data_IF_870877337467
#
_entry.id   IF_870877337467
#
_cell.length_a   1.000
_cell.length_b   1.000
_cell.length_c   1.000
_cell.angle_alpha   90.00
_cell.angle_beta   90.00
_cell.angle_gamma   90.00
#
_symmetry.space_group_name_H-M   'P 1'
#
loop_
_entity.id
_entity.type
_entity.pdbx_description
1 polymer ?
#
# COMPACT_ATOMS: atom_id res chain seq x y z
N UNK A 1 -60.56 -6.61 -45.31
CA UNK A 1 -59.46 -6.15 -45.07
C UNK A 1 -58.79 -6.32 -44.08
N UNK A 2 -57.95 -7.83 -43.46
CA UNK A 2 -58.33 -8.16 -42.14
C UNK A 2 -56.57 -7.59 -41.82
N UNK A 3 -56.36 -7.51 -40.35
CA UNK A 3 -55.71 -7.01 -39.26
C UNK A 3 -54.88 -8.19 -39.13
N UNK A 4 -53.73 -8.14 -38.70
CA UNK A 4 -52.33 -8.88 -38.17
C UNK A 4 -52.91 -9.33 -36.49
N UNK A 5 -53.03 -10.18 -35.97
CA UNK A 5 -53.20 -11.07 -34.63
C UNK A 5 -51.69 -10.78 -34.36
N UNK A 6 -51.55 -10.49 -32.77
CA UNK A 6 -50.54 -10.36 -31.48
C UNK A 6 -50.28 -11.48 -31.40
N UNK A 7 -48.95 -11.88 -30.89
CA UNK A 7 -48.24 -12.49 -30.45
C UNK A 7 -48.55 -12.91 -29.15
N UNK A 8 -48.88 -14.10 -28.41
CA UNK A 8 -49.11 -14.54 -27.18
C UNK A 8 -47.81 -14.23 -26.42
N UNK A 9 -47.90 -13.66 -24.88
CA UNK A 9 -46.65 -13.83 -23.92
C UNK A 9 -46.28 -14.93 -23.72
N UNK A 10 -44.81 -15.15 -23.68
CA UNK A 10 -44.44 -16.73 -23.19
C UNK A 10 -44.60 -16.85 -21.37
N UNK A 11 -44.84 -18.67 -21.34
CA UNK A 11 -45.02 -19.52 -20.20
C UNK A 11 -43.44 -18.88 -19.19
N UNK A 12 -43.62 -18.71 -17.93
CA UNK A 12 -42.60 -18.27 -16.93
C UNK A 12 -42.50 -19.62 -16.30
N UNK A 13 -41.27 -20.16 -15.81
CA UNK A 13 -40.73 -20.93 -15.32
C UNK A 13 -41.10 -21.52 -14.31
N UNK A 14 -41.49 -23.06 -14.31
CA UNK A 14 -42.29 -24.08 -13.00
C UNK A 14 -41.42 -23.99 -11.82
N UNK A 15 -41.67 -23.32 -10.66
CA UNK A 15 -41.15 -23.50 -9.36
C UNK A 15 -40.59 -24.93 -8.98
N UNK A 16 -39.69 -25.15 -8.33
CA UNK A 16 -39.13 -26.93 -7.67
C UNK A 16 -39.73 -27.02 -6.22
N UNK A 17 -40.78 -28.13 -6.19
CA UNK A 17 -41.02 -28.27 -4.92
C UNK A 17 -40.04 -28.68 -3.95
N UNK A 18 -40.84 -29.18 -2.22
CA UNK A 18 -39.91 -28.98 -1.45
C UNK A 18 -38.82 -30.33 -1.03
N UNK A 19 -38.01 -30.62 -1.23
CA UNK A 19 -36.95 -31.15 -0.80
C UNK A 19 -37.08 -31.77 0.72
N UNK A 20 -37.81 -33.35 1.24
CA UNK A 20 -37.72 -33.51 2.42
C UNK A 20 -36.40 -34.00 3.13
N UNK A 21 -36.22 -33.18 4.37
CA UNK A 21 -35.27 -33.04 5.09
C UNK A 21 -35.06 -34.59 6.39
N UNK A 22 -34.06 -35.58 6.59
CA UNK A 22 -33.99 -36.79 7.36
C UNK A 22 -34.31 -36.56 8.64
N UNK A 23 -35.36 -37.63 8.59
CA UNK A 23 -35.74 -38.07 10.58
C UNK A 23 -34.30 -38.10 11.42
N UNK A 24 -34.95 -37.82 12.64
CA UNK A 24 -34.03 -38.04 13.75
C UNK A 24 -33.95 -39.57 14.32
N UNK A 25 -32.86 -40.20 14.61
CA UNK A 25 -32.57 -41.84 15.14
C UNK A 25 -32.24 -41.34 16.32
N UNK A 26 -33.06 -42.21 16.70
CA UNK A 26 -33.56 -42.38 18.24
C UNK A 26 -31.87 -43.17 18.91
N UNK A 27 -32.65 -42.75 20.75
CA UNK A 27 -31.53 -43.10 21.61
C UNK A 27 -31.54 -44.46 21.78
N UNK A 28 -29.91 -44.53 22.30
CA UNK A 28 -29.37 -45.86 23.01
C UNK A 28 -28.81 -45.54 24.44
N UNK A 29 -29.71 -45.97 25.06
CA UNK A 29 -28.94 -46.02 26.47
C UNK A 29 -28.14 -46.90 26.90
N UNK A 30 -26.86 -47.13 28.05
CA UNK A 30 -26.18 -48.20 28.27
C UNK A 30 -25.21 -47.41 29.23
N UNK A 31 -25.52 -47.14 30.51
CA UNK A 31 -24.44 -47.10 31.48
C UNK A 31 -23.88 -48.21 31.99
N UNK A 32 -22.43 -48.61 32.07
CA UNK A 32 -22.07 -48.49 33.63
C UNK A 32 -21.15 -47.73 33.87
N UNK A 33 -20.98 -47.46 35.05
CA UNK A 33 -20.12 -47.02 36.04
C UNK A 33 -18.78 -47.40 36.16
N UNK A 34 -17.61 -47.65 36.41
CA UNK A 34 -16.09 -47.72 36.45
C UNK A 34 -15.13 -46.73 37.43
N UNK A 35 -14.24 -46.72 38.29
CA UNK A 35 -13.87 -45.53 39.53
C UNK A 35 -12.61 -45.87 38.93
N UNK A 36 -12.05 -44.15 39.64
CA UNK A 36 -10.75 -43.57 39.96
C UNK A 36 -9.89 -43.72 38.63
N UNK A 37 -9.37 -42.49 39.25
CA UNK A 37 -7.85 -41.76 38.52
C UNK A 37 -7.60 -40.68 38.30
N UNK A 38 -6.82 -39.69 39.66
CA UNK A 38 -6.82 -38.33 39.07
C UNK A 38 -5.38 -37.82 38.58
N UNK A 39 -5.48 -37.00 37.78
CA UNK A 39 -4.18 -36.75 37.16
C UNK A 39 -3.82 -37.23 35.73
N UNK A 40 -4.64 -35.81 35.17
CA UNK A 40 -4.29 -35.44 33.74
C UNK A 40 -4.49 -34.66 33.04
N UNK A 41 -3.56 -33.40 33.37
CA UNK A 41 -2.76 -32.35 33.22
C UNK A 41 -2.98 -32.28 31.73
N UNK A 42 -3.52 -31.49 30.99
CA UNK A 42 -3.74 -31.30 29.68
C UNK A 42 -2.37 -30.48 29.64
N UNK A 43 -1.45 -31.11 28.98
CA UNK A 43 -0.34 -30.69 28.61
C UNK A 43 -1.18 -29.59 27.17
N UNK A 44 -0.69 -28.32 27.34
CA UNK A 44 -0.42 -27.32 26.50
C UNK A 44 0.35 -27.61 25.88
N UNK A 45 0.16 -28.17 24.62
CA UNK A 45 1.13 -28.36 23.53
C UNK A 45 1.86 -27.03 23.94
N UNK A 46 3.35 -26.75 23.68
CA UNK A 46 3.70 -25.37 23.55
C UNK A 46 3.55 -25.20 21.74
N UNK A 47 2.74 -24.70 21.58
CA UNK A 47 2.34 -23.65 20.23
C UNK A 47 3.88 -23.48 19.37
N UNK A 48 4.02 -24.42 18.52
CA UNK A 48 4.76 -24.55 17.66
C UNK A 48 4.96 -22.90 17.63
N UNK A 49 6.53 -22.73 18.17
CA UNK A 49 7.15 -20.96 17.56
C UNK A 49 7.07 -21.32 16.29
N UNK A 50 6.41 -20.59 15.32
CA UNK A 50 6.52 -20.04 14.18
C UNK A 50 7.71 -19.60 13.72
N UNK A 51 8.84 -20.24 13.58
CA UNK A 51 10.20 -20.46 13.58
C UNK A 51 10.46 -19.24 11.77
N UNK A 52 10.35 -18.13 12.59
CA UNK A 52 11.16 -17.02 11.02
C UNK A 52 12.17 -17.47 10.71
N UNK A 53 11.46 -18.05 9.21
CA UNK A 53 12.64 -18.47 8.50
C UNK A 53 14.32 -17.39 8.68
N UNK A 54 15.12 -17.76 9.39
CA UNK A 54 16.46 -17.10 9.56
C UNK A 54 17.00 -17.37 8.07
N UNK A 55 16.02 -16.67 6.93
CA UNK A 55 16.15 -16.37 6.11
C UNK A 55 17.26 -15.49 5.60
N UNK A 56 18.18 -16.54 5.56
CA UNK A 56 20.05 -15.66 5.16
C UNK A 56 20.01 -14.83 4.64
N UNK A 57 20.97 -13.93 5.27
CA UNK A 57 21.39 -12.26 4.79
C UNK A 57 21.57 -12.27 3.54
N UNK A 58 21.90 -13.25 2.08
CA UNK A 58 22.37 -13.28 0.91
C UNK A 58 20.98 -12.41 0.29
N UNK A 59 19.69 -12.75 0.78
CA UNK A 59 18.84 -12.68 -0.08
C UNK A 59 18.42 -11.25 -0.17
N UNK A 60 18.76 -10.69 0.94
CA UNK A 60 19.22 -8.75 1.39
C UNK A 60 19.34 -7.90 -0.01
N UNK A 61 20.77 -8.58 -0.72
CA UNK A 61 21.23 -8.47 -1.49
C UNK A 61 21.03 -8.72 -3.35
N UNK A 62 20.43 -9.61 -3.53
CA UNK A 62 19.80 -10.38 -4.57
C UNK A 62 18.90 -8.92 -5.14
N UNK A 63 18.32 -8.25 -4.61
CA UNK A 63 17.53 -6.95 -4.76
C UNK A 63 18.41 -5.75 -5.72
N UNK A 64 19.00 -5.56 -4.61
CA UNK A 64 20.13 -4.14 -5.48
C UNK A 64 20.99 -4.54 -6.44
N UNK A 65 21.33 -6.19 -6.35
CA UNK A 65 22.23 -7.05 -8.06
C UNK A 65 21.60 -6.80 -8.91
N UNK A 66 20.21 -6.99 -8.64
CA UNK A 66 18.94 -6.77 -9.67
C UNK A 66 18.64 -5.57 -10.26
N UNK A 67 18.65 -4.89 -9.35
CA UNK A 67 19.09 -3.20 -10.00
C UNK A 67 19.43 -2.86 -10.81
N UNK A 68 20.86 -2.94 -10.05
CA UNK A 68 22.27 -3.03 -11.41
C UNK A 68 22.52 -3.96 -12.44
N UNK A 69 21.68 -4.81 -12.53
CA UNK A 69 22.11 -5.81 -13.02
C UNK A 69 21.38 -5.54 -14.34
N UNK A 70 19.44 -4.84 -14.01
CA UNK A 70 18.54 -4.46 -15.20
C UNK A 70 19.23 -3.11 -15.46
N UNK A 71 19.88 -2.17 -14.73
CA UNK A 71 19.43 -0.75 -15.23
C UNK A 71 21.17 -0.93 -16.04
N UNK A 72 22.52 -1.47 -15.81
CA UNK A 72 23.57 -1.66 -16.23
C UNK A 72 22.94 -2.42 -17.77
N UNK A 73 22.26 -3.35 -17.95
CA UNK A 73 22.02 -4.01 -19.20
C UNK A 73 21.10 -3.13 -20.30
N UNK A 74 20.21 -2.06 -19.42
CA UNK A 74 19.36 -1.07 -20.34
C UNK A 74 20.36 -0.30 -20.77
N UNK A 75 21.28 0.04 -20.02
CA UNK A 75 22.00 1.14 -20.38
C UNK A 75 22.99 0.87 -21.37
N UNK A 76 23.32 -0.35 -21.33
CA UNK A 76 24.20 -1.00 -22.67
C UNK A 76 23.67 -1.04 -23.84
N UNK A 77 22.75 -1.58 -23.93
CA UNK A 77 21.16 -1.60 -25.04
C UNK A 77 20.99 -0.32 -25.48
N UNK A 78 20.85 0.63 -24.53
CA UNK A 78 20.92 2.33 -24.80
C UNK A 78 21.83 2.81 -25.54
N UNK A 79 23.07 2.59 -25.24
CA UNK A 79 24.66 2.80 -25.86
C UNK A 79 24.58 2.36 -27.01
N UNK A 80 24.05 0.97 -27.61
CA UNK A 80 24.45 0.16 -29.08
C UNK A 80 23.20 0.49 -29.61
N UNK A 81 22.32 0.79 -29.25
CA UNK A 81 21.19 1.70 -29.96
C UNK A 81 21.33 2.70 -31.07
N UNK A 82 20.76 2.57 -32.26
CA UNK A 82 20.97 3.66 -33.37
C UNK A 82 19.88 4.72 -32.93
N UNK A 83 20.16 5.57 -32.17
CA UNK A 83 19.55 6.57 -31.75
C UNK A 83 19.32 8.02 -32.64
N UNK A 84 17.75 8.23 -32.50
CA UNK A 84 18.52 9.32 -33.35
C UNK A 84 18.33 10.64 -32.65
N UNK A 85 18.27 12.39 -33.27
CA UNK A 85 18.82 13.03 -32.63
C UNK A 85 17.78 13.85 -31.25
N UNK A 86 16.42 13.17 -31.68
CA UNK A 86 15.74 13.59 -30.73
C UNK A 86 15.86 12.57 -29.69
N UNK A 87 16.27 11.26 -29.45
CA UNK A 87 16.25 10.20 -28.39
C UNK A 87 17.61 10.60 -27.95
N UNK A 88 19.13 10.51 -28.27
CA UNK A 88 19.76 11.00 -27.89
C UNK A 88 19.93 12.33 -26.97
N UNK A 89 18.81 13.06 -27.18
CA UNK A 89 18.96 14.52 -26.99
C UNK A 89 18.42 13.96 -25.10
N UNK A 90 16.71 13.32 -25.44
CA UNK A 90 16.34 12.98 -24.18
C UNK A 90 16.98 11.79 -23.61
N UNK A 91 17.82 11.01 -23.70
CA UNK A 91 18.66 9.94 -23.23
C UNK A 91 19.93 10.77 -22.59
N UNK A 92 19.77 11.84 -22.88
CA UNK A 92 21.43 12.45 -22.33
C UNK A 92 21.76 12.05 -20.95
N UNK A 93 22.97 11.94 -20.12
CA UNK A 93 23.03 11.38 -19.46
C UNK A 93 22.75 12.46 -17.98
N UNK A 94 23.03 13.90 -18.54
CA UNK A 94 22.47 15.06 -17.47
C UNK A 94 21.04 15.10 -17.63
N UNK A 95 20.60 15.20 -18.59
CA UNK A 95 18.94 15.12 -18.65
C UNK A 95 18.44 13.97 -17.74
N UNK A 96 18.97 12.55 -18.13
CA UNK A 96 18.05 11.73 -17.35
C UNK A 96 18.41 11.81 -15.80
N UNK A 97 19.75 12.39 -15.30
CA UNK A 97 20.34 12.36 -14.20
C UNK A 97 18.96 13.91 -13.56
N UNK A 98 18.75 14.75 -14.03
CA UNK A 98 17.89 15.67 -13.65
C UNK A 98 16.71 15.40 -13.71
N UNK A 99 15.93 14.76 -14.51
CA UNK A 99 14.51 13.96 -14.28
C UNK A 99 14.28 12.86 -13.37
N UNK A 100 15.76 12.02 -12.75
CA UNK A 100 15.63 11.59 -11.49
C UNK A 100 15.74 12.57 -10.45
N UNK A 101 15.94 13.37 -10.61
CA UNK A 101 16.34 14.13 -8.73
C UNK A 101 15.21 14.82 -9.22
N UNK A 102 14.47 15.61 -10.16
CA UNK A 102 13.12 15.92 -9.76
C UNK A 102 11.97 14.50 -9.44
N UNK A 103 12.08 13.97 -10.38
CA UNK A 103 11.31 12.51 -9.66
C UNK A 103 11.14 12.00 -8.14
N UNK A 104 12.33 12.48 -7.11
CA UNK A 104 12.94 11.59 -6.30
C UNK A 104 12.53 12.73 -5.38
N UNK A 105 12.54 13.97 -5.88
CA UNK A 105 11.95 15.33 -5.24
C UNK A 105 10.69 15.41 -4.83
N UNK A 106 9.71 14.98 -6.14
CA UNK A 106 8.23 14.69 -6.15
C UNK A 106 7.53 13.63 -5.03
N UNK A 107 8.27 12.48 -5.29
CA UNK A 107 8.02 11.41 -4.13
C UNK A 107 8.43 11.53 -2.96
N UNK A 108 9.63 12.16 -2.62
CA UNK A 108 10.05 12.29 -1.01
C UNK A 108 9.05 13.58 -0.46
N UNK A 109 9.13 14.63 -0.99
CA UNK A 109 7.93 15.84 -0.81
C UNK A 109 6.68 14.88 -0.42
N UNK A 110 5.92 14.89 -1.62
CA UNK A 110 4.42 14.21 -1.80
C UNK A 110 4.49 13.54 -0.48
N UNK A 111 5.75 12.64 -0.46
CA UNK A 111 5.54 11.58 1.01
C UNK A 111 5.86 12.31 2.73
N UNK A 112 6.43 12.73 2.55
CA UNK A 112 6.51 13.43 3.83
C UNK A 112 5.71 14.38 4.30
N UNK A 113 4.78 15.01 3.60
CA UNK A 113 3.39 15.82 3.71
C UNK A 113 2.33 14.64 3.54
N UNK A 114 2.22 13.52 3.19
CA UNK A 114 1.55 12.60 3.38
C UNK A 114 1.50 11.80 4.57
N UNK A 115 2.68 11.94 5.57
CA UNK A 115 2.97 11.68 6.46
C UNK A 115 2.88 12.74 7.52
N UNK A 116 3.46 13.64 7.95
CA UNK A 116 2.90 14.64 8.75
C UNK A 116 1.20 15.30 8.87
N UNK A 117 0.62 14.62 7.58
CA UNK A 117 -0.55 14.41 7.60
C UNK A 117 -1.41 13.14 8.75
N UNK A 118 -1.25 12.33 7.43
CA UNK A 118 -1.78 10.95 7.84
C UNK A 118 -1.14 10.22 9.14
N UNK A 119 0.14 10.48 9.94
CA UNK A 119 0.75 9.52 11.02
C UNK A 119 -0.49 10.41 12.37
N UNK A 120 -0.64 12.01 12.35
CA UNK A 120 -1.43 12.63 13.02
C UNK A 120 -2.66 12.25 13.63
N UNK A 121 -3.28 12.15 12.34
CA UNK A 121 -4.81 12.23 11.97
C UNK A 121 -4.90 10.54 12.44
N UNK A 122 -4.22 9.37 11.90
CA UNK A 122 -4.12 8.22 12.10
C UNK A 122 -4.38 7.74 14.10
N UNK A 123 -3.59 8.78 14.67
CA UNK A 123 -2.93 8.76 15.94
C UNK A 123 -4.82 9.49 16.32
N UNK A 124 -5.12 10.46 15.79
CA UNK A 124 -6.42 10.96 16.23
C UNK A 124 -7.76 10.44 16.43
N UNK A 125 -7.61 9.80 15.62
CA UNK A 125 -8.59 8.72 15.01
C UNK A 125 -8.66 7.89 15.77
N UNK A 126 -7.51 7.05 16.29
CA UNK A 126 -7.57 5.70 17.01
C UNK A 126 -8.19 6.13 18.52
N UNK A 127 -8.33 7.18 18.71
CA UNK A 127 -8.81 7.47 20.24
C UNK A 127 -10.36 7.39 20.58
N UNK A 128 -10.90 7.26 21.57
CA UNK A 128 -12.21 6.36 21.78
C UNK A 128 -13.50 7.69 21.17
N UNK A 129 -12.66 8.81 21.59
CA UNK A 129 -13.50 9.83 21.13
C UNK A 129 -14.07 10.19 19.39
N UNK A 130 -12.97 10.63 18.65
CA UNK A 130 -12.42 10.58 17.53
C UNK A 130 -13.09 9.24 16.61
N UNK A 131 -13.08 7.73 17.17
CA UNK A 131 -13.46 6.87 16.21
C UNK A 131 -14.84 7.00 15.39
N UNK A 132 -16.13 7.27 16.03
CA UNK A 132 -17.23 7.01 15.28
C UNK A 132 -16.89 8.02 13.77
N UNK A 133 -15.93 9.19 13.87
CA UNK A 133 -15.56 10.29 12.34
C UNK A 133 -14.78 8.76 11.76
N UNK A 134 -14.14 8.06 11.87
CA UNK A 134 -12.73 7.11 11.69
C UNK A 134 -14.02 7.10 9.95
N UNK A 135 -14.65 6.03 10.17
CA UNK A 135 -15.86 5.43 8.70
C UNK A 135 -15.94 7.13 7.79
N UNK A 136 -16.12 7.88 8.27
CA UNK A 136 -16.06 9.02 7.25
C UNK A 136 -15.16 9.51 6.16
N UNK A 137 -13.66 9.61 7.33
CA UNK A 137 -12.27 9.89 6.90
C UNK A 137 -11.62 8.83 6.61
N UNK A 138 -12.09 8.04 6.53
CA UNK A 138 -11.38 6.23 5.33
C UNK A 138 -12.78 6.44 3.97
N UNK A 139 -13.77 6.93 4.30
CA UNK A 139 -14.81 6.57 3.35
C UNK A 139 -13.99 8.37 2.10
N UNK A 140 -14.04 9.24 2.15
CA UNK A 140 -13.23 10.16 2.09
C UNK A 140 -11.74 10.33 1.61
N UNK A 141 -11.17 9.15 2.21
CA UNK A 141 -9.82 9.23 1.52
C UNK A 141 -9.33 7.96 0.56
N UNK A 142 -10.65 6.85 0.52
CA UNK A 142 -11.14 5.74 -0.43
C UNK A 142 -11.38 6.75 -1.78
N UNK A 143 -12.08 7.49 -1.83
CA UNK A 143 -12.76 8.44 -2.56
C UNK A 143 -11.67 8.88 -3.65
N UNK A 144 -11.23 9.82 -2.71
CA UNK A 144 -9.73 9.98 -3.05
C UNK A 144 -8.59 9.21 -3.70
N UNK A 145 -8.81 8.15 -3.47
CA UNK A 145 -7.38 6.87 -4.10
C UNK A 145 -8.54 6.06 -5.14
N UNK A 146 -10.02 6.41 -4.85
CA UNK A 146 -10.23 5.41 -6.31
C UNK A 146 -10.65 6.25 -7.31
N UNK A 147 -10.79 7.71 -7.63
CA UNK A 147 -10.29 8.14 -8.55
C UNK A 147 -9.31 7.83 -9.36
N UNK A 148 -9.46 8.01 -10.48
CA UNK A 148 -8.02 8.22 -11.68
C UNK A 148 -7.17 8.71 -11.43
N UNK A 149 -5.80 8.42 -10.86
CA UNK A 149 -5.03 9.49 -10.68
C UNK A 149 -4.81 10.49 -11.13
N UNK A 150 -4.84 10.26 -12.72
CA UNK A 150 -4.44 11.70 -13.99
C UNK A 150 -5.46 12.08 -13.86
N UNK A 151 -7.04 11.49 -13.42
CA UNK A 151 -8.12 12.80 -13.43
C UNK A 151 -8.30 13.64 -12.46
N UNK A 152 -7.55 13.15 -11.04
CA UNK A 152 -7.04 14.12 -9.98
C UNK A 152 -6.37 14.92 -10.47
N UNK A 153 -5.35 14.77 -11.01
CA UNK A 153 -4.12 15.61 -11.46
C UNK A 153 -4.63 17.03 -12.36
N UNK A 154 -5.64 16.52 -13.29
CA UNK A 154 -5.67 17.22 -14.50
C UNK A 154 -6.82 18.09 -13.32
N UNK A 155 -8.09 17.32 -13.12
CA UNK A 155 -8.43 18.58 -12.55
C UNK A 155 -8.24 19.51 -11.48
N UNK A 156 -7.33 19.26 -11.14
CA UNK A 156 -6.73 19.86 -9.69
C UNK A 156 -5.80 21.22 -11.21
N UNK A 157 -5.05 20.97 -11.54
CA UNK A 157 -4.18 21.50 -12.81
C UNK A 157 -5.14 22.59 -13.52
N UNK A 158 -6.54 22.40 -13.55
CA UNK A 158 -7.11 23.54 -14.44
C UNK A 158 -7.88 24.49 -13.12
N UNK A 159 -7.66 23.33 -11.95
CA UNK A 159 -8.27 24.94 -10.94
C UNK A 159 -7.15 25.80 -10.50
N UNK A 160 -6.27 24.82 -10.10
CA UNK A 160 -4.93 25.78 -9.46
C UNK A 160 -3.62 25.80 -10.23
N UNK A 161 -3.96 25.80 -11.47
CA UNK A 161 -2.93 25.70 -12.47
C UNK A 161 -2.09 24.66 -12.51
N UNK A 162 -0.57 24.81 -13.54
CA UNK A 162 -0.01 23.59 -14.13
C UNK A 162 1.54 23.33 -12.90
N UNK A 163 1.81 22.57 -12.37
CA UNK A 163 3.32 22.53 -11.75
C UNK A 163 3.59 21.70 -10.82
N UNK A 164 4.87 22.04 -10.18
CA UNK A 164 5.09 20.93 -9.09
C UNK A 164 4.71 21.31 -7.99
N UNK A 165 3.88 22.02 -7.22
CA UNK A 165 2.83 22.27 -6.27
C UNK A 165 1.67 21.05 -6.21
N UNK A 166 1.03 21.70 -7.47
CA UNK A 166 -0.47 21.34 -7.81
C UNK A 166 -0.12 19.64 -7.99
N UNK A 167 0.82 19.29 -8.69
CA UNK A 167 1.41 17.56 -8.52
C UNK A 167 1.44 17.15 -6.80
N UNK A 168 2.06 18.05 -6.53
CA UNK A 168 2.32 17.52 -4.92
C UNK A 168 1.13 17.11 -4.33
N UNK A 169 0.23 18.45 -4.52
CA UNK A 169 -1.28 18.42 -3.82
C UNK A 169 -2.11 16.85 -4.10
N UNK A 170 -1.95 16.28 -5.74
CA UNK A 170 -2.65 15.25 -6.12
C UNK A 170 -2.23 14.23 -5.47
N UNK A 171 -0.82 14.07 -5.28
CA UNK A 171 0.31 12.92 -4.71
C UNK A 171 -0.39 12.98 -3.37
N UNK A 172 -0.56 13.99 -2.83
CA UNK A 172 -0.54 13.69 -1.37
C UNK A 172 -2.14 13.33 -0.85
N UNK A 173 -3.35 14.02 -2.06
CA UNK A 173 -4.54 13.65 -1.83
C UNK A 173 -4.38 11.76 -2.43
N UNK A 174 -3.67 10.81 -3.32
CA UNK A 174 -3.40 9.96 -3.33
C UNK A 174 -2.89 9.06 -2.03
N UNK A 175 -1.92 9.58 -1.61
CA UNK A 175 -1.24 8.77 -0.84
C UNK A 175 -1.51 8.92 0.32
N UNK A 176 -2.30 9.98 1.51
CA UNK A 176 -3.30 9.80 2.45
C UNK A 176 -3.53 8.30 3.45
N UNK A 177 -4.44 7.70 2.37
CA UNK A 177 -4.86 6.61 2.43
C UNK A 177 -4.01 5.70 3.06
N UNK A 178 -2.86 5.09 2.42
CA UNK A 178 -2.49 3.84 3.04
C UNK A 178 -1.67 4.22 4.00
N UNK A 179 -0.85 5.14 4.28
CA UNK A 179 -0.33 5.90 5.35
C UNK A 179 -1.40 5.78 6.65
N UNK A 180 -2.48 6.20 6.29
CA UNK A 180 -4.04 7.05 7.57
C UNK A 180 -3.94 5.27 8.21
N UNK A 181 -4.25 4.22 6.89
CA UNK A 181 -4.98 3.01 7.28
C UNK A 181 -3.84 1.95 8.20
N UNK A 182 -2.69 2.21 7.53
CA UNK A 182 -1.51 1.39 8.43
C UNK A 182 -1.18 1.99 10.07
N UNK A 183 -1.25 3.30 9.86
CA UNK A 183 -1.21 3.80 11.25
C UNK A 183 -2.29 3.46 12.01
N UNK A 184 -3.44 3.57 11.53
CA UNK A 184 -4.62 3.02 12.57
C UNK A 184 -5.14 1.66 13.02
N UNK A 185 -3.99 0.84 12.07
CA UNK A 185 -4.31 -0.45 12.23
C UNK A 185 -3.33 -1.07 13.31
N UNK A 186 -2.03 -0.30 12.87
CA UNK A 186 -0.94 -0.30 13.55
C UNK A 186 -1.04 0.08 15.47
N UNK A 187 -1.96 0.78 15.81
CA UNK A 187 -2.11 1.60 16.61
C UNK A 187 -3.34 0.68 17.42
N UNK A 188 -4.15 -0.07 16.31
CA UNK A 188 -5.17 -0.77 17.05
C UNK A 188 -4.61 -2.26 17.11
N UNK A 189 -3.91 -2.69 16.86
CA UNK A 189 -3.65 -4.06 17.20
C UNK A 189 -2.20 -4.08 18.58
N UNK A 190 -2.52 -2.54 19.34
CA UNK A 190 -1.71 -2.98 20.54
C UNK A 190 -2.79 -3.49 21.98
N UNK A 191 -2.06 -4.62 22.05
CA UNK A 191 -2.81 -5.14 23.51
C UNK A 191 -3.66 -4.12 24.38
N UNK A 192 -4.95 -3.98 24.43
CA UNK A 192 -5.51 -2.79 25.64
C UNK A 192 -4.63 -3.39 27.57
N UNK A 193 -4.14 -4.95 27.06
CA UNK A 193 -3.91 -4.57 28.99
C UNK A 193 -2.45 -4.21 28.55
N UNK A 194 -1.70 -3.96 27.74
CA UNK A 194 -0.62 -2.82 28.19
C UNK A 194 -0.87 -1.37 28.54
N UNK A 195 -1.93 -0.92 27.78
CA UNK A 195 -2.08 0.43 27.68
C UNK A 195 -3.20 0.32 29.49
N UNK A 196 -3.90 -0.28 29.73
CA UNK A 196 -4.23 -0.36 31.19
C UNK A 196 -3.23 -0.54 32.13
N UNK A 197 -2.37 -1.51 31.98
CA UNK A 197 -1.11 -1.02 32.87
C UNK A 197 -0.36 -0.19 33.18
N UNK A 198 -0.09 0.93 31.70
CA UNK A 198 0.57 1.53 31.82
C UNK A 198 -0.08 2.60 32.75
N UNK A 199 -1.80 2.97 32.31
CA UNK A 199 -2.80 3.79 33.03
C UNK A 199 -2.61 3.41 34.60
N UNK A 200 -2.48 2.26 34.96
CA UNK A 200 -2.78 1.59 36.81
C UNK A 200 -1.33 1.75 37.26
N UNK A 201 -0.30 2.32 36.17
CA UNK A 201 0.78 2.89 37.31
C UNK A 201 0.88 4.22 36.82
N UNK A 202 -0.24 4.80 37.19
CA UNK A 202 -0.21 6.49 36.80
C UNK A 202 0.26 7.15 35.70
N UNK A 203 -0.03 6.41 34.53
CA UNK A 203 0.65 7.44 32.92
C UNK A 203 -0.08 8.04 32.84
N UNK A 204 0.03 9.30 32.07
CA UNK A 204 -1.11 10.13 30.92
C UNK A 204 -1.52 9.63 29.58
N UNK A 205 -2.56 9.56 29.27
CA UNK A 205 -2.34 9.53 28.17
C UNK A 205 -1.88 9.21 27.12
N UNK A 206 -1.35 10.56 26.93
CA UNK A 206 -0.32 10.85 26.29
C UNK A 206 1.20 10.38 26.40
N UNK A 207 1.57 10.12 27.55
CA UNK A 207 2.61 9.00 28.03
C UNK A 207 2.39 7.43 27.22
N UNK A 208 1.09 7.02 27.62
CA UNK A 208 0.78 5.74 27.26
C UNK A 208 1.04 5.56 25.84
N UNK A 209 0.65 6.90 24.79
CA UNK A 209 0.63 6.87 23.30
C UNK A 209 2.17 6.55 22.81
N UNK A 210 3.23 7.38 23.66
CA UNK A 210 4.33 7.99 23.32
C UNK A 210 5.37 6.78 23.87
N UNK A 211 5.18 5.89 24.98
CA UNK A 211 5.68 4.60 25.54
C UNK A 211 5.66 3.73 24.90
N UNK A 212 3.94 3.20 25.34
CA UNK A 212 3.90 2.06 24.82
C UNK A 212 2.47 2.25 23.69
N UNK A 213 1.82 2.26 23.05
CA UNK A 213 1.47 2.28 22.06
C UNK A 213 2.08 2.41 20.33
N UNK A 214 2.97 3.89 20.65
CA UNK A 214 3.65 4.05 19.21
C UNK A 214 5.00 2.73 19.50
N UNK A 215 5.31 2.77 19.64
CA UNK A 215 6.98 1.60 20.02
C UNK A 215 6.22 0.44 19.68
N UNK A 216 5.10 -0.11 19.86
CA UNK A 216 4.38 -1.30 19.84
C UNK A 216 4.05 -1.16 18.35
N UNK A 217 3.43 0.17 17.77
CA UNK A 217 2.62 0.11 16.52
C UNK A 217 3.57 0.60 15.49
N UNK A 218 5.39 0.97 15.74
CA UNK A 218 6.28 1.38 14.56
C UNK A 218 6.22 0.68 13.86
N UNK A 219 6.07 -1.05 14.00
CA UNK A 219 6.53 -2.14 12.73
C UNK A 219 5.22 -1.96 11.41
N UNK A 220 4.38 -2.01 11.72
CA UNK A 220 3.25 -1.89 11.19
C UNK A 220 3.12 -0.59 10.75
N UNK A 221 3.18 1.18 11.53
CA UNK A 221 3.55 2.14 10.71
C UNK A 221 4.30 2.55 9.82
N UNK A 222 5.96 1.53 10.02
CA UNK A 222 7.03 1.61 9.22
C UNK A 222 6.66 0.84 7.76
N UNK A 223 6.01 -0.23 7.58
CA UNK A 223 5.34 -0.92 6.46
C UNK A 223 4.49 0.30 5.98
N UNK A 224 3.92 0.50 6.16
CA UNK A 224 2.65 1.98 6.01
C UNK A 224 3.53 2.98 5.38
N UNK A 225 4.57 3.46 5.74
CA UNK A 225 5.34 4.00 5.19
C UNK A 225 6.33 3.57 4.03
N UNK A 226 6.89 2.51 4.26
CA UNK A 226 7.70 1.74 3.21
C UNK A 226 6.65 1.53 1.95
N UNK A 227 4.98 1.12 1.77
CA UNK A 227 4.20 0.96 0.82
C UNK A 227 3.76 2.15 0.57
N UNK A 228 4.03 3.61 1.22
CA UNK A 228 3.66 5.01 0.75
C UNK A 228 4.64 5.62 -0.07
N UNK A 229 5.65 5.22 0.01
CA UNK A 229 7.35 5.53 -0.84
C UNK A 229 7.06 5.06 -1.90
N UNK A 230 6.67 3.93 -2.24
CA UNK A 230 6.97 2.94 -2.97
C UNK A 230 5.67 3.30 -4.11
N UNK A 231 4.72 3.71 -3.65
CA UNK A 231 3.25 4.24 -4.10
C UNK A 231 3.56 5.55 -4.78
N UNK A 232 4.12 6.59 -3.84
CA UNK A 232 4.63 7.96 -4.38
C UNK A 232 5.42 7.87 -5.38
N UNK A 233 7.12 6.72 -5.58
CA UNK A 233 7.50 6.80 -6.45
C UNK A 233 6.84 6.49 -8.15
N UNK A 234 5.77 5.55 -7.91
CA UNK A 234 4.97 4.89 -8.85
C UNK A 234 4.38 6.11 -9.31
N UNK A 235 3.32 7.13 -8.59
CA UNK A 235 2.49 7.55 -8.78
C UNK A 235 3.03 8.90 -9.55
N UNK A 236 4.07 9.41 -8.97
CA UNK A 236 4.97 10.50 -9.41
C UNK A 236 5.06 10.63 -10.89
N UNK A 237 5.03 9.86 -11.49
CA UNK A 237 4.98 9.51 -13.13
C UNK A 237 4.00 10.67 -13.17
N UNK A 238 2.68 10.24 -13.10
CA UNK A 238 1.51 11.55 -13.86
C UNK A 238 1.70 12.80 -13.58
N UNK A 239 2.49 13.27 -12.58
CA UNK A 239 3.14 14.71 -12.51
C UNK A 239 3.64 15.66 -13.64
N UNK A 240 3.84 14.85 -14.55
CA UNK A 240 4.69 14.85 -15.84
C UNK A 240 3.38 15.76 -17.02
N UNK A 241 2.13 15.39 -16.53
CA UNK A 241 1.22 15.90 -17.30
C UNK A 241 0.40 16.61 -17.48
N UNK A 242 0.68 17.52 -16.12
CA UNK A 242 1.20 19.18 -15.98
C UNK A 242 2.06 19.94 -15.38
N UNK A 243 2.84 19.33 -16.00
CA UNK A 243 4.65 19.52 -16.20
C UNK A 243 5.09 19.88 -14.61
N UNK A 244 4.68 18.64 -14.03
CA UNK A 244 5.53 18.60 -12.64
C UNK A 244 6.62 18.26 -12.56
N UNK A 245 7.48 18.01 -13.83
CA UNK A 245 8.84 17.37 -14.01
C UNK A 245 8.92 15.85 -13.60
N UNK A 246 10.08 15.54 -13.58
CA UNK A 246 10.33 14.19 -13.11
C UNK A 246 10.69 13.10 -14.34
N UNK A 247 10.64 11.76 -14.11
CA UNK A 247 11.06 10.68 -15.32
C UNK A 247 9.82 10.36 -15.87
N UNK A 248 8.45 11.15 -15.38
CA UNK A 248 7.39 10.71 -16.47
C UNK A 248 7.50 11.64 -17.43
N UNK A 249 8.27 12.64 -17.65
CA UNK A 249 8.54 13.58 -18.71
C UNK A 249 9.25 12.72 -20.11
N UNK A 250 10.38 11.47 -19.37
CA UNK A 250 10.75 10.46 -20.54
C UNK A 250 9.40 9.46 -21.36
N UNK A 251 8.40 9.26 -20.00
CA UNK A 251 7.45 8.35 -20.75
C UNK A 251 6.53 9.43 -21.70
N UNK A 252 5.64 10.54 -21.14
CA UNK A 252 5.10 11.20 -22.21
C UNK A 252 6.32 11.49 -23.81
N UNK A 253 7.17 11.76 -23.52
CA UNK A 253 7.95 12.63 -24.54
C UNK A 253 8.10 10.65 -25.65
N UNK A 254 8.74 9.59 -25.12
CA UNK A 254 8.45 8.24 -25.77
C UNK A 254 6.97 8.27 -26.09
N UNK A 255 6.18 8.25 -25.49
CA UNK A 255 4.68 8.05 -26.38
C UNK A 255 4.60 8.91 -27.15
N UNK A 256 4.60 10.41 -27.00
CA UNK A 256 4.22 11.37 -28.13
C UNK A 256 4.82 11.42 -29.37
N UNK A 257 6.03 11.02 -29.45
CA UNK A 257 7.29 11.04 -30.09
C UNK A 257 7.42 9.83 -30.79
N UNK A 258 6.44 8.30 -30.52
CA UNK A 258 6.52 7.42 -31.12
C UNK A 258 7.92 6.86 -30.72
N UNK A 259 9.11 7.16 -29.97
CA UNK A 259 10.09 6.31 -29.80
C UNK A 259 10.40 5.34 -28.19
N UNK A 260 10.30 4.05 -28.59
CA UNK A 260 10.13 3.25 -27.49
C UNK A 260 11.56 3.22 -26.51
N UNK A 261 12.46 3.41 -27.02
CA UNK A 261 13.66 3.72 -26.47
C UNK A 261 13.62 4.82 -25.12
N UNK A 262 13.07 5.52 -25.41
CA UNK A 262 12.84 6.76 -24.46
C UNK A 262 11.83 6.47 -23.76
N UNK A 263 10.50 5.32 -23.96
CA UNK A 263 9.50 4.79 -23.23
C UNK A 263 10.13 4.33 -22.17
N UNK A 264 10.79 3.21 -22.83
CA UNK A 264 11.08 2.14 -22.21
C UNK A 264 12.15 2.77 -21.03
N UNK A 265 13.63 3.46 -21.23
CA UNK A 265 14.23 4.30 -20.61
C UNK A 265 13.48 4.98 -18.86
N UNK A 266 12.00 5.99 -19.26
CA UNK A 266 11.41 6.12 -18.24
C UNK A 266 10.77 5.19 -17.62
N UNK A 267 10.04 3.97 -17.95
CA UNK A 267 9.67 3.27 -17.20
C UNK A 267 9.84 2.28 -16.17
N UNK A 268 12.12 1.67 -17.09
CA UNK A 268 12.40 1.34 -16.55
C UNK A 268 13.33 1.58 -14.79
N UNK A 269 13.70 3.29 -15.11
CA UNK A 269 14.15 4.16 -13.96
C UNK A 269 13.49 4.06 -12.61
N UNK A 270 12.14 4.28 -13.43
CA UNK A 270 10.88 4.16 -12.23
C UNK A 270 10.80 3.24 -11.68
N UNK A 271 10.68 1.83 -12.55
CA UNK A 271 10.66 0.92 -11.43
C UNK A 271 11.42 0.26 -11.06
N UNK A 272 12.73 0.58 -11.06
CA UNK A 272 14.36 0.53 -10.47
C UNK A 272 14.50 1.22 -9.32
N UNK A 273 13.78 2.59 -9.12
CA UNK A 273 13.78 3.73 -7.98
C UNK A 273 12.67 3.12 -7.53
N UNK A 274 11.41 2.79 -7.59
CA UNK A 274 10.69 2.24 -6.50
C UNK A 274 11.52 0.57 -6.08
N UNK A 275 11.82 -0.03 -6.87
CA UNK A 275 12.79 -0.96 -5.98
C UNK A 275 13.71 -0.72 -4.95
N UNK A 276 14.48 0.18 -5.62
CA UNK A 276 16.01 0.62 -4.73
C UNK A 276 14.91 1.26 -3.11
N UNK A 277 14.05 2.14 -3.42
CA UNK A 277 13.37 2.61 -2.29
C UNK A 277 12.70 1.75 -1.46
N UNK A 278 11.77 0.58 -1.59
CA UNK A 278 11.50 -0.48 -1.23
C UNK A 278 12.77 -0.76 -0.37
N UNK A 279 14.35 -1.25 -1.11
CA UNK A 279 14.99 -1.76 -0.57
C UNK A 279 15.68 -1.66 0.87
N UNK A 280 15.84 0.36 0.88
CA UNK A 280 15.95 1.14 1.49
C UNK A 280 14.94 1.00 2.42
N UNK A 281 13.44 1.01 2.55
CA UNK A 281 12.61 1.31 3.46
C UNK A 281 12.53 0.29 3.99
N UNK A 282 12.94 -0.99 3.42
CA UNK A 282 13.02 -2.38 4.17
C UNK A 282 14.12 -2.48 5.08
N UNK A 283 15.48 -2.24 4.67
CA UNK A 283 16.46 -1.65 5.71
C UNK A 283 16.38 -0.88 6.69
N UNK A 284 15.75 0.20 6.56
CA UNK A 284 15.07 1.39 7.65
C UNK A 284 14.53 0.66 8.55
N UNK A 285 13.46 -0.08 8.11
CA UNK A 285 12.58 -0.66 8.99
C UNK A 285 13.08 -1.64 10.35
N UNK A 286 14.18 -2.18 9.52
CA UNK A 286 14.93 -3.22 10.31
C UNK A 286 15.71 -2.60 11.38
N UNK A 287 15.73 -1.32 11.16
CA UNK A 287 17.39 -0.41 12.05
C UNK A 287 16.20 0.02 13.45
N UNK A 288 15.27 0.60 12.47
CA UNK A 288 14.26 1.37 13.59
C UNK A 288 13.01 0.49 14.40
N UNK A 289 12.86 -0.65 14.02
CA UNK A 289 12.08 -1.98 14.81
C UNK A 289 12.66 -2.13 16.25
N UNK A 290 12.08 -1.75 17.13
CA UNK A 290 12.10 -2.01 18.69
C UNK A 290 13.12 -3.29 18.75
N UNK A 291 14.44 -3.49 19.22
CA UNK A 291 14.85 -5.09 19.27
C UNK A 291 14.22 -5.50 20.69
N UNK A 292 13.79 -6.83 20.71
CA UNK A 292 12.57 -7.64 21.66
C UNK A 292 11.23 -7.58 21.42
N UNK A 293 10.54 -7.17 20.63
CA UNK A 293 9.06 -7.18 20.00
C UNK A 293 8.96 -8.84 19.23
#
# INVERSE_FOLDING_TARGET
>A
MTGPSAPSPPSGPSEPGPVGGPAPAAANAGAPAGAGGPGGGTAVEPRTALHAPTGRSWRAFLQPLAIIAIGGLWMLYVENSDLDSIAARVLAPDYVAQKTWEHIELAVVSTLLVLVIAIPLGVLLSRSWARPATPLVLAIANIGQSAPAIGVVVLLAVTFGIGFWTAIVALVAYGVLPALRNTLVGLQQVDPTLTDAGRGIGMSAARVLARVELPLATPVILAGIRTTLVLMVGTASIASFISGGGLGDLITTGVSTQRTPVLLTGCILIALLALLIDWLGGMAARLLAPKGL
#
